data_IF_961630488621
#
_entry.id   IF_961630488621
#
_cell.length_a   1.000
_cell.length_b   1.000
_cell.length_c   1.000
_cell.angle_alpha   90.00
_cell.angle_beta   90.00
_cell.angle_gamma   90.00
#
_symmetry.space_group_name_H-M   'P 1'
#
loop_
_entity.id
_entity.type
_entity.pdbx_description
1 polymer ?
#
# COMPACT_ATOMS: atom_id res chain seq x y z
N UNK A 1 3.38 10.03 -4.73
CA UNK A 1 4.94 9.17 -5.35
C UNK A 1 4.36 7.96 -6.51
N UNK A 2 5.11 7.45 -7.27
CA UNK A 2 5.13 6.94 -8.01
C UNK A 2 6.64 6.10 -8.19
N UNK A 3 6.67 4.90 -7.76
CA UNK A 3 7.58 3.87 -8.10
C UNK A 3 7.06 2.64 -8.88
N UNK A 4 8.62 2.76 -10.50
CA UNK A 4 8.75 1.59 -10.68
C UNK A 4 10.06 0.51 -10.52
N UNK A 5 9.82 -0.21 -10.31
CA UNK A 5 10.69 -1.30 -9.88
C UNK A 5 11.04 -2.45 -10.45
N UNK A 6 12.18 -2.96 -10.73
CA UNK A 6 12.62 -3.87 -11.60
C UNK A 6 13.51 -5.00 -10.63
N UNK A 7 13.20 -5.85 -9.50
CA UNK A 7 13.97 -5.49 -8.55
C UNK A 7 14.85 -5.15 -7.73
N UNK A 8 15.19 -5.56 -6.46
CA UNK A 8 15.71 -4.51 -5.25
C UNK A 8 14.23 -4.10 -4.10
N UNK A 9 14.76 -2.80 -3.53
CA UNK A 9 14.06 -2.95 -2.39
C UNK A 9 13.85 -0.77 -2.72
N UNK A 10 12.79 -0.39 -2.21
CA UNK A 10 12.94 1.08 -1.93
C UNK A 10 11.87 1.06 -0.77
N UNK A 11 12.14 1.37 0.56
CA UNK A 11 11.71 2.18 1.52
C UNK A 11 10.70 3.59 0.95
N UNK A 12 9.70 3.71 1.31
CA UNK A 12 8.92 5.06 1.74
C UNK A 12 8.21 5.08 3.08
N UNK A 13 8.04 6.43 3.82
CA UNK A 13 7.24 7.10 4.80
C UNK A 13 7.73 8.58 5.16
N UNK A 14 6.21 8.85 5.32
CA UNK A 14 6.21 10.07 5.97
C UNK A 14 4.91 10.19 7.12
N UNK A 15 5.03 10.99 7.53
CA UNK A 15 4.39 11.31 8.58
C UNK A 15 3.80 13.02 8.79
N UNK A 16 2.43 13.31 8.70
CA UNK A 16 1.74 14.32 8.70
C UNK A 16 0.11 14.32 9.36
N UNK A 17 0.40 15.69 9.83
CA UNK A 17 -0.53 16.00 11.01
C UNK A 17 -2.30 15.83 9.75
N UNK A 18 -2.32 16.65 8.61
CA UNK A 18 -2.87 16.28 8.08
C UNK A 18 -2.71 16.57 6.18
N UNK A 19 -3.17 15.79 5.54
CA UNK A 19 -2.47 14.93 3.85
C UNK A 19 -3.59 14.06 3.06
N UNK A 20 -3.00 14.21 1.65
CA UNK A 20 -3.39 13.09 1.32
C UNK A 20 -2.19 12.43 0.75
N UNK A 21 -2.21 11.40 1.16
CA UNK A 21 -1.20 10.77 0.40
C UNK A 21 -1.27 9.36 -0.85
N UNK A 22 -0.56 9.61 -1.37
CA UNK A 22 -1.08 8.89 -2.99
C UNK A 22 0.04 7.78 -3.59
N UNK A 23 -0.03 6.53 -3.43
CA UNK A 23 1.15 6.27 -3.96
C UNK A 23 0.40 5.11 -5.33
N UNK A 24 1.10 5.23 -6.45
CA UNK A 24 1.32 3.85 -7.53
C UNK A 24 2.24 3.82 -7.66
N UNK A 25 2.47 2.36 -6.92
CA UNK A 25 3.66 1.05 -7.44
C UNK A 25 3.44 0.11 -8.73
N UNK A 26 4.37 0.23 -9.90
CA UNK A 26 4.43 -0.78 -10.60
C UNK A 26 5.68 -1.83 -10.51
N UNK A 27 5.57 -3.14 -9.66
CA UNK A 27 6.73 -4.02 -9.38
C UNK A 27 6.58 -5.11 -10.39
N UNK A 28 7.80 -5.42 -10.73
CA UNK A 28 8.26 -6.32 -11.76
C UNK A 28 9.34 -7.80 -10.60
N UNK A 29 9.18 -8.18 -9.79
CA UNK A 29 9.82 -8.94 -8.46
C UNK A 29 10.22 -7.96 -7.28
N UNK A 30 11.03 -7.90 -6.42
CA UNK A 30 12.13 -7.59 -5.44
C UNK A 30 10.64 -7.09 -4.03
N UNK A 31 11.05 -6.30 -3.53
CA UNK A 31 10.55 -5.45 -1.79
C UNK A 31 10.49 -4.27 -1.89
N UNK A 32 8.72 -3.90 -1.63
CA UNK A 32 8.81 -2.45 -1.18
C UNK A 32 8.00 -2.31 -0.36
N UNK A 33 9.15 -1.84 1.03
CA UNK A 33 8.02 -1.52 1.68
C UNK A 33 7.59 0.08 2.03
N UNK A 34 6.61 0.00 2.57
CA UNK A 34 5.69 1.40 2.67
C UNK A 34 5.23 1.55 4.16
N UNK A 35 5.36 2.97 4.76
CA UNK A 35 5.25 3.20 6.09
C UNK A 35 4.85 4.58 6.33
N UNK A 36 3.18 4.85 6.24
CA UNK A 36 3.04 6.29 6.45
C UNK A 36 2.00 6.36 7.58
N UNK A 37 2.03 7.64 8.06
CA UNK A 37 1.39 7.84 9.06
C UNK A 37 0.38 9.63 8.74
N UNK A 38 -0.86 9.28 9.23
CA UNK A 38 -1.57 10.61 9.05
C UNK A 38 -2.76 10.67 10.31
N UNK A 39 -2.63 12.17 10.98
CA UNK A 39 -3.80 12.25 11.98
C UNK A 39 -5.16 12.03 11.22
N UNK A 40 -4.90 13.12 10.21
CA UNK A 40 -6.38 13.46 9.47
C UNK A 40 -6.38 13.35 7.67
N UNK A 41 -6.72 12.43 7.54
CA UNK A 41 -6.27 12.33 5.73
C UNK A 41 -6.75 11.32 4.65
N UNK A 42 -6.26 11.22 3.66
CA UNK A 42 -6.67 10.08 2.87
C UNK A 42 -5.65 8.98 2.32
N UNK A 43 -5.16 8.12 2.45
CA UNK A 43 -4.75 7.10 1.60
C UNK A 43 -4.87 6.77 0.80
N UNK A 44 -4.32 6.61 -0.50
CA UNK A 44 -4.98 6.13 -1.75
C UNK A 44 -3.69 5.33 -2.18
N UNK A 45 -4.02 4.20 -2.72
CA UNK A 45 -2.54 3.64 -2.22
C UNK A 45 -3.20 2.57 -4.15
N UNK A 46 -2.44 2.36 -5.01
CA UNK A 46 -2.67 1.39 -6.16
C UNK A 46 -1.15 0.91 -6.76
N UNK A 47 -1.43 -0.32 -6.85
CA UNK A 47 0.05 -0.94 -7.14
C UNK A 47 -1.03 -2.03 -8.34
N UNK A 48 0.70 -2.66 -9.19
CA UNK A 48 0.49 -3.77 -9.78
C UNK A 48 1.63 -4.35 -9.71
N UNK A 49 1.67 -5.46 -9.10
CA UNK A 49 2.54 -6.28 -8.97
C UNK A 49 2.77 -7.61 -9.46
N UNK A 50 3.74 -8.01 -10.32
CA UNK A 50 3.86 -9.06 -10.85
C UNK A 50 5.27 -9.77 -10.95
N UNK A 51 5.26 -10.44 -9.13
CA UNK A 51 6.56 -11.37 -8.90
C UNK A 51 6.88 -10.41 -7.56
N UNK A 52 6.86 -11.16 -6.59
CA UNK A 52 7.61 -9.98 -5.27
C UNK A 52 6.83 -9.67 -4.56
N UNK A 53 7.36 -9.08 -2.97
CA UNK A 53 6.60 -9.08 -2.01
C UNK A 53 6.29 -6.85 -1.34
N UNK A 54 5.12 -6.41 -1.32
CA UNK A 54 4.86 -4.76 -0.86
C UNK A 54 4.11 -5.38 0.25
N UNK A 55 5.04 -4.99 1.39
CA UNK A 55 4.77 -5.06 2.74
C UNK A 55 4.46 -3.61 3.07
N UNK A 56 2.76 -3.04 3.45
CA UNK A 56 2.18 -1.98 3.67
C UNK A 56 2.13 -1.94 5.08
N UNK A 57 2.25 -0.42 5.87
CA UNK A 57 2.11 -0.05 7.09
C UNK A 57 2.09 1.07 7.05
N UNK A 58 0.47 1.00 7.15
CA UNK A 58 0.05 2.77 7.21
C UNK A 58 -1.07 2.78 8.62
N UNK A 59 -0.68 3.97 9.56
CA UNK A 59 -1.32 4.31 10.35
C UNK A 59 -2.84 6.05 10.13
N UNK A 60 -3.63 5.87 10.35
CA UNK A 60 -4.46 6.89 9.93
C UNK A 60 -5.89 6.99 11.04
N UNK A 61 -5.51 7.81 12.26
CA UNK A 61 -6.85 8.53 13.40
C UNK A 61 -8.03 9.08 12.74
N UNK A 62 -7.84 9.66 11.57
CA UNK A 62 -9.34 9.86 11.08
C UNK A 62 -9.38 10.25 9.48
N UNK A 63 -10.10 9.39 8.54
CA UNK A 63 -10.33 9.53 7.57
C UNK A 63 -10.55 8.16 6.30
N UNK A 64 -9.48 7.99 5.21
CA UNK A 64 -10.25 7.00 4.36
C UNK A 64 -8.90 6.29 4.16
N UNK A 65 -9.02 5.17 3.86
CA UNK A 65 -8.00 4.12 3.06
C UNK A 65 -8.78 3.80 1.96
N UNK A 66 -8.12 4.02 0.43
CA UNK A 66 -9.11 3.54 -0.56
C UNK A 66 -7.34 2.76 -1.28
N UNK A 67 -7.26 1.53 -1.62
CA UNK A 67 -6.69 0.43 -1.86
C UNK A 67 -7.08 -0.33 -3.22
N UNK A 68 -6.56 -0.11 -3.96
CA UNK A 68 -6.48 -1.36 -5.47
C UNK A 68 -4.98 -2.02 -5.61
N UNK A 69 -5.33 -2.57 -5.53
CA UNK A 69 -4.20 -3.50 -6.35
C UNK A 69 -4.68 -5.08 -7.22
N UNK A 70 -3.51 -4.90 -8.72
CA UNK A 70 -3.33 -5.78 -8.91
C UNK A 70 -2.29 -6.79 -9.20
N UNK A 71 -2.50 -8.27 -8.75
CA UNK A 71 -1.45 -9.45 -8.32
C UNK A 71 -1.58 -10.15 -9.49
N UNK A 72 -0.23 -10.64 -9.67
CA UNK A 72 0.07 -11.64 -10.88
C UNK A 72 1.35 -12.55 -10.45
N UNK A 73 0.84 -13.52 -9.33
CA UNK A 73 2.38 -13.96 -8.49
C UNK A 73 2.56 -13.03 -7.44
N UNK A 74 3.21 -13.78 -6.29
CA UNK A 74 3.71 -12.56 -5.11
C UNK A 74 3.01 -12.29 -4.46
N UNK A 75 2.87 -11.41 -3.07
CA UNK A 75 2.33 -11.46 -1.89
C UNK A 75 2.17 -9.81 -1.51
N UNK A 76 1.21 -9.17 -1.08
CA UNK A 76 0.63 -7.43 -0.12
C UNK A 76 0.40 -8.22 0.84
N UNK A 77 1.60 -8.07 1.86
CA UNK A 77 1.02 -8.42 3.41
C UNK A 77 0.58 -6.45 3.34
N UNK A 78 -0.43 -6.43 4.37
CA UNK A 78 -1.19 -5.04 5.15
C UNK A 78 -0.95 -5.35 6.64
N UNK A 79 -0.82 -3.96 7.10
CA UNK A 79 -1.02 -3.95 8.31
C UNK A 79 -1.47 -2.40 8.34
N UNK A 80 -2.82 -2.19 8.84
CA UNK A 80 -3.54 -0.98 8.71
C UNK A 80 -3.88 -0.68 10.19
N UNK A 81 -3.76 0.52 10.71
CA UNK A 81 -5.04 1.10 11.96
C UNK A 81 -5.07 2.21 11.43
N UNK A 82 -6.91 2.51 11.78
CA UNK A 82 -7.90 3.04 11.16
C UNK A 82 -8.17 2.87 12.63
N UNK A 83 -8.70 4.33 13.16
CA UNK A 83 -8.85 4.29 14.50
C UNK A 83 -10.48 4.71 14.04
N UNK A 84 -10.85 5.72 13.55
CA UNK A 84 -12.02 6.63 12.72
C UNK A 84 -12.36 6.80 11.47
N UNK A 85 -13.08 6.23 10.88
CA UNK A 85 -12.94 6.46 9.32
C UNK A 85 -13.75 4.84 8.57
N UNK A 86 -13.28 4.91 7.07
CA UNK A 86 -13.70 3.81 6.01
C UNK A 86 -12.08 3.35 5.54
N UNK A 87 -12.76 1.96 5.22
CA UNK A 87 -11.30 1.36 4.54
C UNK A 87 -11.86 0.64 3.76
N UNK A 88 -11.37 1.02 2.56
CA UNK A 88 -11.79 0.08 0.95
C UNK A 88 -10.80 -0.73 0.71
N UNK A 89 -10.94 -2.18 0.36
CA UNK A 89 -10.19 -2.66 -0.11
C UNK A 89 -10.46 -3.11 -1.97
N UNK A 90 -9.58 -3.33 -3.21
CA UNK A 90 -10.24 -3.81 -3.90
C UNK A 90 -8.87 -4.07 -4.87
N UNK A 91 -8.79 -5.55 -4.46
CA UNK A 91 -8.14 -6.43 -5.20
C UNK A 91 -8.20 -7.39 -6.39
N UNK A 92 -7.66 -7.24 -7.19
CA UNK A 92 -7.64 -8.42 -8.39
C UNK A 92 -6.04 -9.19 -8.41
N UNK A 93 -6.59 -10.38 -8.22
CA UNK A 93 -5.55 -11.83 -7.95
C UNK A 93 -5.53 -12.50 -9.42
N UNK A 94 -4.17 -12.61 -9.57
CA UNK A 94 -4.10 -13.83 -10.57
C UNK A 94 -2.93 -14.76 -9.96
N UNK A 95 -2.82 -15.67 -9.15
CA UNK A 95 -1.91 -16.41 -8.43
C UNK A 95 -1.28 -15.32 -7.55
N UNK A 96 -1.22 -15.80 -6.31
CA UNK A 96 -0.33 -14.52 -5.19
C UNK A 96 -1.46 -14.80 -4.12
N UNK A 97 -1.18 -13.51 -3.46
CA UNK A 97 -2.26 -13.72 -1.87
C UNK A 97 -1.68 -12.50 -1.17
N UNK A 98 -2.86 -11.82 -0.59
CA UNK A 98 -3.24 -10.28 -0.23
C UNK A 98 -3.35 -11.03 1.21
N UNK A 99 -2.35 -11.12 2.48
CA UNK A 99 -3.08 -11.16 3.91
C UNK A 99 -2.92 -9.70 4.47
N UNK A 100 -4.45 -9.67 5.02
CA UNK A 100 -4.63 -8.27 5.76
C UNK A 100 -4.94 -8.80 7.40
N UNK A 101 -4.73 -8.08 8.33
CA UNK A 101 -4.50 -7.83 9.34
C UNK A 101 -4.04 -6.51 10.32
#
# INVERSE_FOLDING_TARGET
>A
MRNKLVGGRVPVGEALERGLFLLRNKLLGGRVPVGEALERGLFLWRNKVLGGRVPVREALDRGLFLWRNKLVGGRVPVGEALERGLFLLRNKLVGGRVPVG
#
